data_IF_984033793535
#
_entry.id   IF_984033793535
#
_cell.length_a   1.000
_cell.length_b   1.000
_cell.length_c   1.000
_cell.angle_alpha   90.00
_cell.angle_beta   90.00
_cell.angle_gamma   90.00
#
_symmetry.space_group_name_H-M   'P 1'
#
loop_
_entity.id
_entity.type
_entity.pdbx_description
1 polymer ?
#
# COMPACT_ATOMS: atom_id res chain seq x y z
N UNK A 1 6.59 6.18 -11.97
CA UNK A 1 4.82 6.19 -12.05
C UNK A 1 4.26 7.45 -11.95
N UNK A 2 2.88 7.89 -12.38
CA UNK A 2 2.49 9.20 -12.29
C UNK A 2 0.99 8.76 -11.50
N UNK A 3 0.59 9.20 -10.74
CA UNK A 3 -1.20 9.31 -10.51
C UNK A 3 -1.56 9.43 -10.62
N UNK A 4 -3.21 9.36 -10.90
CA UNK A 4 -4.22 9.45 -11.28
C UNK A 4 -4.55 10.81 -10.87
N UNK A 5 -4.25 11.54 -9.86
CA UNK A 5 -4.63 12.48 -9.40
C UNK A 5 -6.55 12.88 -8.90
N UNK A 6 -6.73 11.58 -8.93
CA UNK A 6 -8.81 11.25 -8.80
C UNK A 6 -9.02 11.45 -7.34
N UNK A 7 -10.02 11.35 -7.00
CA UNK A 7 -10.79 11.57 -5.82
C UNK A 7 -10.11 10.47 -4.37
N UNK A 8 -9.55 9.17 -5.15
CA UNK A 8 -9.39 7.82 -4.45
C UNK A 8 -7.69 8.22 -3.98
N UNK A 9 -7.58 7.38 -2.98
CA UNK A 9 -6.03 6.94 -2.51
C UNK A 9 -5.65 5.77 -3.35
N UNK A 10 -4.18 5.84 -4.03
CA UNK A 10 -3.91 5.13 -4.90
C UNK A 10 -2.35 4.43 -4.69
N UNK A 11 -2.44 2.89 -4.97
CA UNK A 11 -1.33 2.08 -5.06
C UNK A 11 -0.39 1.86 -6.60
N UNK A 12 0.26 1.81 -6.65
CA UNK A 12 0.98 1.34 -7.72
C UNK A 12 2.22 0.92 -7.74
N UNK A 13 2.03 -0.57 -8.77
CA UNK A 13 3.56 -0.85 -9.21
C UNK A 13 3.44 -1.38 -10.53
N UNK A 14 4.75 -1.86 -10.81
CA UNK A 14 5.07 -2.07 -12.33
C UNK A 14 6.45 -3.42 -12.22
N UNK A 15 6.33 -4.41 -13.21
CA UNK A 15 7.12 -4.93 -13.60
C UNK A 15 8.08 -4.97 -14.65
N UNK A 16 8.86 -5.87 -15.31
CA UNK A 16 9.13 -6.47 -16.21
C UNK A 16 8.58 -7.68 -17.31
N UNK A 17 8.23 -8.28 -15.63
CA UNK A 17 7.56 -9.69 -16.28
C UNK A 17 6.08 -9.59 -15.62
N UNK A 18 5.53 -10.67 -15.32
CA UNK A 18 3.49 -11.01 -14.74
C UNK A 18 4.10 -10.50 -13.44
N UNK A 19 3.67 -9.97 -12.96
CA UNK A 19 2.94 -9.31 -11.65
C UNK A 19 1.32 -9.47 -11.26
N UNK A 20 1.37 -10.20 -10.53
CA UNK A 20 0.05 -10.72 -9.55
C UNK A 20 -0.47 -9.20 -9.12
N UNK A 21 -1.81 -9.39 -8.98
CA UNK A 21 -2.09 -8.17 -7.93
C UNK A 21 -1.97 -8.39 -6.52
N UNK A 22 -1.64 -9.77 -5.95
CA UNK A 22 -1.01 -10.12 -4.80
C UNK A 22 -0.18 -9.77 -4.79
N UNK A 23 1.25 -10.13 -5.11
CA UNK A 23 2.32 -9.92 -5.62
C UNK A 23 2.36 -8.63 -5.50
N UNK A 24 2.16 -7.72 -6.03
CA UNK A 24 2.21 -6.17 -5.78
C UNK A 24 1.59 -5.59 -4.66
N UNK A 25 0.25 -6.09 -3.98
CA UNK A 25 -0.01 -5.91 -2.65
C UNK A 25 1.17 -5.89 -1.49
N UNK A 26 1.59 -7.51 -1.76
CA UNK A 26 2.66 -7.95 -0.90
C UNK A 26 3.63 -6.93 -0.80
N UNK A 27 4.17 -6.40 -2.00
CA UNK A 27 5.30 -5.52 -2.17
C UNK A 27 5.04 -4.66 -1.76
N UNK A 28 3.94 -4.05 -1.53
CA UNK A 28 3.63 -2.54 -0.74
C UNK A 28 3.07 -2.93 0.84
N UNK A 29 2.88 -4.01 1.29
CA UNK A 29 2.79 -4.27 2.63
C UNK A 29 4.09 -4.53 3.02
N UNK A 30 5.46 -5.51 2.33
CA UNK A 30 6.75 -5.25 3.05
C UNK A 30 7.39 -4.39 3.17
N UNK A 31 7.16 -2.96 3.05
CA UNK A 31 7.42 -1.72 3.03
C UNK A 31 7.10 -1.32 4.27
N UNK A 32 6.46 -2.23 5.32
CA UNK A 32 6.39 -2.17 6.69
C UNK A 32 7.89 -2.08 7.42
N UNK A 33 8.71 -2.48 6.46
CA UNK A 33 10.24 -2.70 7.52
C UNK A 33 10.57 -1.27 7.34
N UNK A 34 9.75 -0.60 6.68
CA UNK A 34 10.61 0.88 6.63
C UNK A 34 9.83 1.78 7.19
N UNK A 35 8.77 1.64 8.07
CA UNK A 35 7.49 1.73 8.42
C UNK A 35 8.17 2.39 9.99
N UNK A 36 8.42 3.45 10.78
CA UNK A 36 8.13 3.55 12.09
C UNK A 36 6.88 4.02 12.60
N UNK A 37 6.48 3.17 13.79
CA UNK A 37 5.44 3.66 13.71
C UNK A 37 5.52 4.29 14.88
N UNK A 38 6.12 4.90 15.77
CA UNK A 38 6.29 5.70 16.63
C UNK A 38 6.15 6.95 16.26
N UNK A 39 7.70 7.48 15.06
CA UNK A 39 7.48 8.79 14.91
C UNK A 39 6.09 9.41 13.72
N UNK A 40 5.89 8.08 13.11
CA UNK A 40 4.42 7.94 11.95
C UNK A 40 5.46 8.25 10.60
N UNK A 41 6.55 7.79 10.15
CA UNK A 41 7.41 8.12 9.05
C UNK A 41 8.53 6.99 8.38
N UNK A 42 8.30 7.39 7.12
CA UNK A 42 9.70 6.37 6.59
C UNK A 42 10.47 6.76 7.35
N UNK A 43 11.65 5.24 7.57
CA UNK A 43 12.62 5.21 7.83
C UNK A 43 13.35 4.54 6.56
N UNK A 44 14.76 4.82 6.05
CA UNK A 44 15.04 3.84 5.33
C UNK A 44 14.96 3.24 3.88
N UNK A 45 13.46 3.94 3.86
CA UNK A 45 12.38 3.60 2.41
C UNK A 45 11.55 4.28 2.38
N UNK A 46 10.71 3.62 1.15
CA UNK A 46 9.53 3.62 0.84
C UNK A 46 8.73 3.37 2.03
N UNK A 47 7.81 3.76 2.37
CA UNK A 47 6.70 3.17 3.24
C UNK A 47 4.96 3.63 3.04
N UNK A 48 4.46 4.62 1.92
CA UNK A 48 3.21 5.34 2.02
C UNK A 48 2.80 3.98 1.12
N UNK A 49 2.78 3.33 0.16
CA UNK A 49 1.97 2.34 0.13
C UNK A 49 1.66 1.16 1.31
N UNK A 50 2.76 1.08 1.92
CA UNK A 50 2.24 0.37 3.31
C UNK A 50 0.77 0.82 4.16
N UNK A 51 1.12 2.07 4.47
CA UNK A 51 0.54 2.98 5.48
C UNK A 51 -1.42 2.76 4.39
N UNK A 52 -1.07 3.06 2.99
CA UNK A 52 -2.43 3.13 2.07
C UNK A 52 -2.93 1.36 2.76
N UNK A 53 -2.36 0.56 2.13
CA UNK A 53 -2.97 -0.36 2.12
C UNK A 53 -3.69 -1.20 3.78
N UNK A 54 -2.85 -0.60 4.92
CA UNK A 54 -3.46 -0.63 6.42
C UNK A 54 -4.28 0.67 7.08
N UNK A 55 -4.31 1.71 5.90
CA UNK A 55 -5.27 2.55 6.55
C UNK A 55 -6.99 2.45 6.64
N UNK A 56 -7.11 2.76 8.08
CA UNK A 56 -8.11 1.85 8.69
C UNK A 56 -9.57 3.12 8.56
N UNK A 57 -9.48 4.02 7.52
CA UNK A 57 -10.65 4.52 6.78
C UNK A 57 -10.45 4.38 5.89
N UNK A 58 -9.85 3.67 4.61
CA UNK A 58 -10.03 3.22 3.47
C UNK A 58 -10.74 1.63 3.72
N UNK A 59 -12.51 1.89 2.91
CA UNK A 59 -13.40 0.95 3.65
C UNK A 59 -13.26 -0.18 2.49
N UNK A 60 -13.04 0.90 1.00
CA UNK A 60 -13.58 0.42 0.11
C UNK A 60 -12.21 0.39 -0.84
N UNK A 61 -12.17 -1.23 -1.67
CA UNK A 61 -10.94 -1.03 -2.40
C UNK A 61 -11.19 -2.19 -4.06
N UNK A 62 -10.77 -1.51 -4.99
CA UNK A 62 -10.56 -1.44 -6.20
C UNK A 62 -9.42 -1.57 -6.93
N UNK A 63 -8.97 -2.91 -7.62
CA UNK A 63 -7.96 -3.14 -8.19
C UNK A 63 -7.76 -3.44 -9.76
N UNK A 64 -7.05 -3.11 -10.40
CA UNK A 64 -6.48 -3.93 -11.71
C UNK A 64 -4.90 -4.26 -12.11
N UNK A 65 -5.04 -5.34 -12.95
CA UNK A 65 -3.88 -5.89 -13.24
C UNK A 65 -3.97 -5.99 -14.56
N UNK A 66 -2.84 -5.06 -15.24
CA UNK A 66 -3.15 -4.95 -17.23
C UNK A 66 -1.57 -5.10 -17.41
N UNK A 67 -1.56 -6.35 -18.48
CA UNK A 67 -0.55 -6.53 -19.41
C UNK A 67 -0.04 -5.41 -19.94
N UNK A 68 1.23 -4.70 -19.79
CA UNK A 68 1.79 -3.71 -20.91
C UNK A 68 2.26 -3.76 -22.50
N UNK A 69 1.60 -3.38 -23.60
CA UNK A 69 1.85 -3.81 -24.77
C UNK A 69 3.94 -3.25 -25.10
N UNK A 70 4.69 -3.17 -24.05
CA UNK A 70 5.82 -2.84 -24.11
C UNK A 70 6.51 -3.96 -23.24
N UNK A 71 5.57 -4.91 -23.24
CA UNK A 71 6.37 -6.11 -22.27
C UNK A 71 5.75 -5.59 -20.61
N UNK A 72 5.90 -6.07 -19.73
CA UNK A 72 5.70 -6.54 -18.07
C UNK A 72 4.32 -6.10 -17.96
N UNK A 73 3.84 -5.73 -16.35
CA UNK A 73 2.91 -5.94 -15.93
C UNK A 73 2.88 -4.37 -15.16
N UNK A 74 1.32 -3.75 -15.33
CA UNK A 74 1.07 -3.06 -14.50
C UNK A 74 0.12 -3.09 -13.60
N UNK A 75 0.21 -2.75 -12.00
CA UNK A 75 -1.08 -2.90 -10.70
C UNK A 75 -1.28 -1.71 -10.23
N UNK A 76 -2.69 -1.41 -10.40
CA UNK A 76 -3.52 -0.13 -9.12
C UNK A 76 -4.43 -0.47 -8.32
N UNK A 77 -4.27 -0.43 -7.34
CA UNK A 77 -5.74 -0.12 -6.31
C UNK A 77 -6.41 1.43 -6.03
N UNK A 78 -7.12 1.51 -5.98
CA UNK A 78 -7.68 2.80 -5.39
C UNK A 78 -8.15 2.19 -4.60
N UNK A 79 -8.30 3.18 -3.18
CA UNK A 79 -8.60 3.15 -1.82
C UNK A 79 -9.68 4.18 -1.90
N UNK A 80 -10.84 4.03 -0.76
CA UNK A 80 -12.12 5.03 -0.62
C UNK A 80 -12.42 4.96 0.60
N UNK A 81 -12.68 5.75 1.48
CA UNK A 81 -11.30 6.86 1.27
C UNK A 81 -10.10 7.07 1.29
N UNK A 82 -9.79 7.90 0.54
CA UNK A 82 -8.24 7.73 0.39
C UNK A 82 -7.83 8.46 1.73
N UNK A 83 -6.50 7.07 1.92
CA UNK A 83 -5.69 7.25 2.98
C UNK A 83 -4.79 8.31 3.18
N UNK A 84 -2.96 7.82 4.21
CA UNK A 84 -2.05 9.24 4.04
C UNK A 84 -2.22 10.45 4.00
N UNK A 85 -3.04 10.66 4.71
CA UNK A 85 -3.20 12.21 5.13
C UNK A 85 -2.37 12.80 5.78
N UNK A 86 -1.63 14.11 5.69
CA UNK A 86 -0.60 14.75 6.68
C UNK A 86 -0.76 14.70 7.97
N UNK A 87 -0.64 14.39 8.86
CA UNK A 87 -0.41 14.55 10.21
C UNK A 87 -0.99 13.39 11.01
N UNK A 88 -2.11 13.01 10.05
CA UNK A 88 -2.64 11.45 10.31
C UNK A 88 -1.60 10.17 10.21
N UNK A 89 -2.18 9.05 11.21
CA UNK A 89 -2.15 7.68 11.15
C UNK A 89 -2.41 6.61 10.54
N UNK A 90 -2.19 5.42 10.10
CA UNK A 90 -3.15 4.77 9.43
C UNK A 90 -3.59 3.80 10.67
N UNK A 91 -3.30 3.71 11.93
CA UNK A 91 -4.26 3.60 12.82
C UNK A 91 -4.58 4.48 13.64
N UNK A 92 -5.72 3.78 14.68
CA UNK A 92 -6.33 4.77 15.72
C UNK A 92 -5.65 3.83 16.91
N UNK A 93 -5.43 4.77 18.27
CA UNK A 93 -5.14 4.84 19.68
C UNK A 93 -5.21 3.28 19.94
N UNK A 94 -6.33 2.45 19.49
CA UNK A 94 -6.92 0.95 20.30
C UNK A 94 -6.39 0.01 19.19
N UNK A 95 -5.91 0.29 17.93
CA UNK A 95 -4.99 -0.75 17.62
C UNK A 95 -4.00 -1.29 17.63
N UNK A 96 -3.98 -3.40 18.05
CA UNK A 96 -2.69 -3.44 18.33
C UNK A 96 -1.51 -3.25 17.98
N UNK A 97 -0.83 -2.67 18.32
CA UNK A 97 0.85 -1.93 17.18
C UNK A 97 1.03 -3.98 16.80
N UNK A 98 1.42 -3.88 15.26
CA UNK A 98 2.06 -4.75 15.37
C UNK A 98 3.36 -4.89 15.80
N UNK A 99 3.73 -5.61 16.91
CA UNK A 99 5.34 -5.38 17.55
C UNK A 99 6.16 -6.60 16.80
N UNK A 100 5.73 -7.27 15.51
CA UNK A 100 6.77 -8.41 15.09
C UNK A 100 5.68 -8.15 13.43
N UNK A 101 6.59 -7.63 12.66
CA UNK A 101 6.00 -8.09 11.45
C UNK A 101 6.71 -8.86 10.90
N UNK A 102 6.43 -10.64 11.37
CA UNK A 102 6.71 -11.50 10.98
C UNK A 102 6.11 -12.62 10.61
N UNK A 103 4.72 -12.34 10.54
CA UNK A 103 3.60 -12.93 9.48
C UNK A 103 2.39 -12.81 10.14
N UNK A 104 1.60 -12.20 9.04
CA UNK A 104 0.52 -12.40 8.53
C UNK A 104 0.35 -13.46 7.95
N UNK A 105 -0.58 -14.25 8.77
CA UNK A 105 -0.90 -15.68 8.42
C UNK A 105 -2.09 -14.94 7.31
N UNK A 106 -1.97 -15.82 6.05
CA UNK A 106 -3.08 -15.96 4.81
C UNK A 106 -4.09 -16.18 5.31
N UNK A 107 -5.27 -15.32 5.02
CA UNK A 107 -6.64 -16.02 4.69
C UNK A 107 -6.78 -16.34 3.52
#
# INVERSE_FOLDING_TARGET
MIHSGGPYGENLAMSTGDLSAADAVKMWVDEISNYDYYSNSCQGGECLHYTQVVWRNSVRLGCASVPCSAGGTFVICSYDPPGNYIGQRPFQNYDVIPSNAGSISTI
#
